data_IF_190356187619
#
_entry.id   IF_190356187619
#
_cell.length_a   1.000
_cell.length_b   1.000
_cell.length_c   1.000
_cell.angle_alpha   90.00
_cell.angle_beta   90.00
_cell.angle_gamma   90.00
#
_symmetry.space_group_name_H-M   'P 1'
#
loop_
_entity.id
_entity.type
_entity.pdbx_description
1 polymer ?
#
# COMPACT_ATOMS: atom_id res chain seq x y z
N UNK A 1 -1.45 46.60 24.80
CA UNK A 1 -0.50 47.45 24.08
C UNK A 1 0.71 48.19 24.13
N UNK A 2 1.86 47.57 24.31
CA UNK A 2 3.32 47.60 24.13
C UNK A 2 4.44 47.13 23.07
N UNK A 3 4.46 47.31 21.64
CA UNK A 3 5.15 46.90 20.92
C UNK A 3 6.61 47.50 21.32
N UNK A 4 7.64 47.18 22.15
CA UNK A 4 8.81 47.36 21.98
C UNK A 4 9.36 48.07 20.88
N UNK A 5 9.72 48.92 20.95
CA UNK A 5 10.22 49.39 19.59
C UNK A 5 11.55 48.58 18.85
N UNK A 6 11.14 47.78 18.00
CA UNK A 6 12.67 47.29 17.38
C UNK A 6 13.67 47.96 17.08
N UNK A 7 14.71 48.38 18.10
CA UNK A 7 16.04 49.19 17.85
C UNK A 7 16.38 49.21 16.38
N UNK A 8 16.68 51.11 16.26
CA UNK A 8 17.12 51.00 14.43
C UNK A 8 19.03 50.13 14.86
N UNK A 9 18.64 49.19 14.56
CA UNK A 9 20.72 48.71 14.12
C UNK A 9 20.52 48.02 12.46
N UNK A 10 21.44 47.54 12.02
CA UNK A 10 21.41 46.67 10.57
C UNK A 10 20.98 45.83 10.81
N UNK A 11 20.43 45.46 9.30
CA UNK A 11 19.79 44.30 9.23
C UNK A 11 20.55 42.30 9.64
N UNK A 12 21.80 42.84 9.67
CA UNK A 12 22.53 41.72 9.62
C UNK A 12 22.84 41.46 11.22
N UNK A 13 22.61 42.79 12.29
CA UNK A 13 23.04 42.44 13.95
C UNK A 13 21.47 42.03 14.38
N UNK A 14 20.75 42.39 13.29
CA UNK A 14 19.19 41.23 14.26
C UNK A 14 19.25 39.93 13.83
N UNK A 15 19.17 39.58 12.44
CA UNK A 15 19.43 37.90 12.11
C UNK A 15 20.26 37.54 12.77
N UNK A 16 21.61 38.33 13.42
CA UNK A 16 22.57 37.44 14.18
C UNK A 16 22.12 37.12 15.99
N UNK A 17 21.41 37.74 15.95
CA UNK A 17 20.70 38.12 16.99
C UNK A 17 19.68 36.84 17.31
N UNK A 18 18.64 37.11 16.31
CA UNK A 18 17.73 35.85 16.80
C UNK A 18 17.51 34.38 15.80
N UNK A 19 19.01 34.64 15.47
CA UNK A 19 20.12 33.02 15.49
C UNK A 19 20.43 32.55 16.31
N UNK A 20 21.31 33.52 17.34
CA UNK A 20 22.11 32.88 18.48
C UNK A 20 20.61 32.30 18.86
N UNK A 21 19.34 33.30 19.58
CA UNK A 21 18.49 32.43 20.47
C UNK A 21 17.66 31.25 19.94
N UNK A 22 17.71 30.87 18.73
CA UNK A 22 17.08 29.54 17.92
C UNK A 22 17.58 28.33 18.49
N UNK A 23 19.06 27.89 19.38
CA UNK A 23 19.16 26.90 19.44
C UNK A 23 18.55 26.81 21.52
N UNK A 24 18.88 27.72 21.59
CA UNK A 24 18.13 27.87 23.11
C UNK A 24 16.68 27.54 23.15
N UNK A 25 15.51 28.27 22.29
CA UNK A 25 14.67 27.69 21.50
C UNK A 25 14.11 26.02 21.56
N UNK A 26 15.17 25.84 20.57
CA UNK A 26 14.92 24.06 20.17
C UNK A 26 15.15 23.60 21.46
N UNK A 27 16.03 23.74 22.85
CA UNK A 27 16.30 22.95 23.86
C UNK A 27 15.10 23.25 24.65
N UNK A 28 14.62 24.49 24.28
CA UNK A 28 13.63 24.56 25.47
C UNK A 28 12.42 23.38 25.12
N UNK A 29 12.32 23.81 23.75
CA UNK A 29 10.34 22.76 23.32
C UNK A 29 10.81 21.50 23.07
N UNK A 30 12.28 21.47 22.95
CA UNK A 30 12.57 19.77 22.96
C UNK A 30 12.61 19.13 24.34
N UNK A 31 12.44 19.82 25.26
CA UNK A 31 12.32 19.63 26.77
C UNK A 31 11.13 19.51 27.25
N UNK A 32 10.79 19.60 26.92
CA UNK A 32 9.32 19.98 26.97
C UNK A 32 8.54 18.53 26.78
N UNK A 33 8.52 17.63 27.64
CA UNK A 33 7.63 16.03 27.84
C UNK A 33 6.56 15.73 27.32
N UNK A 34 5.10 17.20 27.48
CA UNK A 34 3.96 16.64 26.20
C UNK A 34 4.18 17.46 24.90
N UNK A 35 5.07 18.25 24.39
CA UNK A 35 5.27 18.09 23.23
C UNK A 35 6.39 17.21 22.33
N UNK A 36 7.11 16.63 23.24
CA UNK A 36 7.41 15.32 22.98
C UNK A 36 6.74 14.05 22.90
N UNK A 37 6.14 13.46 23.97
CA UNK A 37 5.17 12.43 23.91
C UNK A 37 4.08 12.79 22.31
N UNK A 38 3.68 13.75 21.93
CA UNK A 38 2.29 14.17 21.10
C UNK A 38 3.74 13.72 19.82
N UNK A 39 4.47 14.25 19.72
CA UNK A 39 5.30 14.57 18.68
C UNK A 39 5.89 12.55 18.25
N UNK A 40 5.99 12.18 19.00
CA UNK A 40 6.26 11.00 18.76
C UNK A 40 4.97 9.90 18.41
N UNK A 41 4.03 10.32 18.96
CA UNK A 41 2.82 9.51 18.90
C UNK A 41 2.63 9.72 16.92
N UNK A 42 2.28 10.89 16.57
CA UNK A 42 2.28 11.80 15.65
C UNK A 42 3.08 11.19 14.13
N UNK A 43 4.77 10.81 15.01
CA UNK A 43 5.79 9.72 14.35
C UNK A 43 5.71 8.52 13.65
N UNK A 44 4.92 7.82 14.86
CA UNK A 44 4.05 6.47 14.88
C UNK A 44 2.81 6.69 13.78
N UNK A 45 2.24 7.31 13.71
CA UNK A 45 1.10 7.43 13.13
C UNK A 45 1.44 7.81 11.41
N UNK A 46 2.40 8.57 12.06
CA UNK A 46 3.03 9.68 9.76
C UNK A 46 3.67 8.02 9.54
N UNK A 47 4.32 7.47 9.99
CA UNK A 47 5.17 6.00 9.56
C UNK A 47 4.07 5.08 9.46
N UNK A 48 2.81 5.11 9.83
CA UNK A 48 2.08 3.89 9.47
C UNK A 48 1.29 3.92 8.50
N UNK A 49 0.79 5.36 8.16
CA UNK A 49 0.11 6.23 7.08
C UNK A 49 0.69 6.41 6.03
N UNK A 50 2.31 6.62 6.01
CA UNK A 50 3.28 6.57 4.81
C UNK A 50 3.90 5.38 4.29
N UNK A 51 4.07 4.62 4.98
CA UNK A 51 4.29 2.52 4.63
C UNK A 51 2.54 2.17 4.15
N UNK A 52 1.84 2.36 4.59
CA UNK A 52 0.69 1.67 4.16
C UNK A 52 0.07 2.19 3.26
N UNK A 53 0.48 3.39 2.57
CA UNK A 53 -0.25 4.51 1.29
C UNK A 53 0.84 3.93 0.08
N UNK A 54 2.22 3.91 0.95
CA UNK A 54 3.53 3.51 -0.39
C UNK A 54 3.10 1.80 -1.11
N UNK A 55 2.43 0.77 -0.05
CA UNK A 55 2.50 -0.66 -0.57
C UNK A 55 1.25 -0.88 -0.92
N UNK A 56 -0.06 0.37 -0.62
CA UNK A 56 -0.97 -0.17 -0.91
C UNK A 56 -1.58 -1.16 -2.24
N UNK A 57 -1.38 -0.37 -3.08
CA UNK A 57 -1.59 -0.99 -4.60
C UNK A 57 -0.72 -2.04 -4.71
N UNK A 58 0.19 -2.59 -4.32
CA UNK A 58 1.06 -3.85 -4.20
C UNK A 58 0.42 -4.69 -3.87
N UNK A 59 -0.27 -4.15 -2.25
CA UNK A 59 -1.09 -5.54 -0.99
C UNK A 59 -2.66 -5.77 -1.58
N UNK A 60 -3.33 -4.75 -2.81
CA UNK A 60 -4.50 -4.82 -3.53
C UNK A 60 -4.19 -5.58 -4.88
N UNK A 61 -3.30 -5.29 -5.55
CA UNK A 61 -2.68 -6.40 -6.24
C UNK A 61 -2.68 -7.68 -6.43
N UNK A 62 -1.79 -7.77 -4.61
CA UNK A 62 -1.69 -9.59 -4.68
C UNK A 62 -2.68 -10.10 -3.66
N UNK A 63 -3.40 -9.25 -3.02
CA UNK A 63 -4.71 -10.36 -2.16
C UNK A 63 -5.74 -9.82 -2.90
N UNK A 64 -6.27 -9.67 -4.09
CA UNK A 64 -7.41 -9.85 -4.57
C UNK A 64 -7.21 -9.96 -6.09
N UNK A 65 -5.85 -10.29 -6.64
CA UNK A 65 -5.62 -10.21 -8.41
C UNK A 65 -6.27 -9.26 -9.20
N UNK A 66 -6.04 -8.08 -8.85
CA UNK A 66 -6.42 -7.25 -9.88
C UNK A 66 -5.88 -7.06 -11.00
N UNK A 67 -5.78 -7.02 -12.30
CA UNK A 67 -5.05 -6.56 -12.96
C UNK A 67 -5.02 -4.89 -13.07
N UNK A 68 -4.12 -4.32 -13.66
CA UNK A 68 -4.13 -2.90 -14.17
C UNK A 68 -4.76 -2.30 -14.79
N UNK A 69 -5.58 -3.36 -15.88
CA UNK A 69 -6.08 -2.96 -17.03
C UNK A 69 -7.21 -3.88 -17.52
N UNK A 70 -8.29 -3.13 -17.46
CA UNK A 70 -9.67 -3.42 -18.32
C UNK A 70 -10.55 -3.83 -16.98
N UNK A 71 -12.18 -3.13 -16.94
CA UNK A 71 -12.78 -2.44 -17.78
C UNK A 71 -14.40 -2.36 -17.28
N UNK A 72 -15.49 -1.44 -16.49
CA UNK A 72 -16.84 -1.47 -16.56
C UNK A 72 -17.05 0.13 -16.10
N UNK A 73 -18.00 0.38 -16.41
CA UNK A 73 -18.95 1.31 -16.37
C UNK A 73 -19.88 1.65 -15.37
N UNK A 74 -19.39 1.23 -13.97
CA UNK A 74 -20.37 1.65 -12.78
C UNK A 74 -19.56 2.29 -11.82
N UNK A 75 -20.22 2.87 -11.04
CA UNK A 75 -19.44 4.04 -9.91
C UNK A 75 -18.68 3.20 -9.09
N UNK A 76 -18.66 2.19 -8.83
CA UNK A 76 -17.70 0.93 -8.07
C UNK A 76 -16.50 0.82 -8.47
N UNK A 77 -16.77 1.06 -10.28
CA UNK A 77 -15.23 0.58 -10.95
C UNK A 77 -14.40 1.30 -11.10
N UNK A 78 -15.14 3.01 -10.82
CA UNK A 78 -13.93 4.18 -10.91
C UNK A 78 -12.97 4.19 -8.98
N UNK A 79 -13.73 3.45 -8.10
CA UNK A 79 -13.17 3.07 -6.98
C UNK A 79 -12.40 2.30 -7.52
N UNK A 80 -12.43 1.27 -8.05
CA UNK A 80 -11.77 0.15 -8.17
C UNK A 80 -10.84 0.00 -9.05
N UNK A 81 -10.27 0.91 -10.03
CA UNK A 81 -9.32 1.23 -11.20
C UNK A 81 -8.56 2.08 -10.75
N UNK A 82 -9.22 2.82 -9.75
CA UNK A 82 -8.28 3.99 -8.99
C UNK A 82 -7.67 3.68 -7.96
N UNK A 83 -8.03 2.46 -7.08
CA UNK A 83 -7.29 1.82 -6.47
C UNK A 83 -5.99 0.54 -7.09
N UNK A 84 -6.00 0.19 -8.15
CA UNK A 84 -5.17 -0.55 -8.63
C UNK A 84 -3.71 0.16 -9.45
N UNK A 85 -4.19 1.52 -10.06
CA UNK A 85 -3.92 2.66 -10.15
C UNK A 85 -2.38 3.56 -8.86
N UNK A 86 -1.01 2.90 -8.92
CA UNK A 86 -0.33 3.47 -7.74
C UNK A 86 -0.28 5.25 -7.68
N UNK A 87 -0.50 5.88 -8.62
CA UNK A 87 -0.31 7.23 -8.72
C UNK A 87 -1.99 8.00 -8.49
N UNK A 88 -3.14 7.24 -9.02
CA UNK A 88 -4.39 8.01 -8.94
C UNK A 88 -4.80 7.42 -7.36
N UNK A 89 -4.61 6.10 -7.20
CA UNK A 89 -5.21 5.76 -5.40
C UNK A 89 -4.83 6.68 -4.57
N UNK A 90 -3.50 7.49 -4.47
CA UNK A 90 -3.06 8.18 -3.53
C UNK A 90 -3.67 9.85 -3.76
N UNK A 91 -3.84 10.39 -4.99
CA UNK A 91 -3.81 11.71 -5.09
C UNK A 91 -5.76 11.93 -5.23
N UNK A 92 -6.55 10.31 -5.89
CA UNK A 92 -7.72 10.63 -5.98
C UNK A 92 -8.85 10.07 -4.44
N UNK A 93 -8.54 9.45 -3.77
CA UNK A 93 -9.18 8.46 -3.00
C UNK A 93 -8.26 9.11 -1.32
N UNK A 94 -7.24 8.78 -1.26
CA UNK A 94 -6.84 9.65 0.52
C UNK A 94 -6.38 10.96 0.01
N UNK A 95 -6.84 11.57 -0.78
CA UNK A 95 -6.91 13.19 -0.57
C UNK A 95 -8.33 13.49 -0.03
N UNK A 96 -9.23 13.22 -0.87
CA UNK A 96 -10.51 13.74 -0.17
C UNK A 96 -10.99 13.06 1.18
N UNK A 97 -10.98 11.94 1.47
CA UNK A 97 -11.02 11.70 2.57
C UNK A 97 -10.18 11.98 3.20
N UNK A 98 -9.11 12.14 3.57
CA UNK A 98 -7.81 13.16 4.37
C UNK A 98 -8.45 14.73 4.32
N UNK A 99 -9.38 15.02 3.26
CA UNK A 99 -9.69 16.50 3.73
C UNK A 99 -11.17 16.44 4.58
N UNK A 100 -11.88 15.24 4.48
CA UNK A 100 -13.18 15.19 5.02
C UNK A 100 -12.88 14.81 6.57
N UNK A 101 -12.04 13.95 6.78
CA UNK A 101 -11.36 13.85 8.00
C UNK A 101 -10.78 14.62 8.92
N UNK A 102 -9.77 15.90 8.69
CA UNK A 102 -9.27 16.93 9.13
C UNK A 102 -10.66 17.59 8.91
N UNK A 103 -11.85 17.94 7.98
CA UNK A 103 -12.66 19.00 7.88
C UNK A 103 -13.18 18.72 9.51
N UNK A 104 -13.80 17.40 9.82
CA UNK A 104 -14.97 17.14 10.53
C UNK A 104 -14.12 17.23 11.81
N UNK A 105 -12.77 16.86 11.99
CA UNK A 105 -11.99 16.73 13.33
C UNK A 105 -12.21 18.34 13.65
N UNK A 106 -11.49 19.13 12.81
CA UNK A 106 -11.24 20.04 12.96
C UNK A 106 -12.91 21.42 13.76
N UNK A 107 -14.26 20.91 12.55
CA UNK A 107 -15.30 21.24 12.98
C UNK A 107 -15.65 20.92 14.45
N UNK A 108 -15.10 19.30 14.64
CA UNK A 108 -15.69 19.50 16.05
C UNK A 108 -15.04 19.87 17.27
N UNK A 109 -13.58 20.16 16.81
CA UNK A 109 -12.82 20.78 17.96
C UNK A 109 -13.12 22.24 18.34
N UNK A 110 -13.53 23.01 16.78
CA UNK A 110 -14.13 24.64 16.98
C UNK A 110 -15.42 24.36 17.80
N UNK A 111 -16.48 23.83 17.23
CA UNK A 111 -17.60 23.74 17.70
C UNK A 111 -17.72 23.36 19.19
N UNK A 112 -17.61 22.57 19.54
CA UNK A 112 -17.41 22.14 20.97
C UNK A 112 -16.59 22.79 21.89
N UNK A 113 -15.76 23.53 21.22
CA UNK A 113 -14.57 24.31 21.96
C UNK A 113 -13.87 23.48 23.30
N UNK A 114 -13.56 22.24 22.54
CA UNK A 114 -13.00 21.49 23.75
C UNK A 114 -11.55 21.56 24.20
N UNK A 115 -11.35 21.36 25.68
CA UNK A 115 -10.50 21.70 26.10
C UNK A 115 -9.22 20.53 26.07
N UNK A 116 -8.15 20.86 26.50
CA UNK A 116 -6.87 20.18 26.20
C UNK A 116 -7.34 18.45 26.08
N UNK A 117 -7.33 18.24 27.46
CA UNK A 117 -7.58 16.75 28.01
C UNK A 117 -9.10 16.21 27.31
N UNK A 118 -10.04 16.86 26.82
CA UNK A 118 -10.76 16.13 25.95
C UNK A 118 -10.52 16.24 24.48
N UNK A 119 -9.65 17.31 23.77
CA UNK A 119 -9.37 17.06 22.83
C UNK A 119 -8.45 15.69 22.68
N UNK A 120 -7.46 15.79 23.36
CA UNK A 120 -6.61 14.57 23.98
C UNK A 120 -7.59 13.31 23.66
N UNK A 121 -8.81 13.05 24.33
CA UNK A 121 -9.79 12.38 24.69
C UNK A 121 -10.39 11.88 23.33
N UNK A 122 -10.63 12.60 22.49
CA UNK A 122 -11.17 12.69 20.69
C UNK A 122 -10.17 12.07 20.18
N UNK A 123 -8.74 12.05 20.63
CA UNK A 123 -7.45 11.73 19.43
C UNK A 123 -7.64 10.20 20.02
N UNK A 124 -7.20 9.71 21.63
CA UNK A 124 -7.67 8.01 21.84
C UNK A 124 -8.59 7.76 21.05
N UNK A 125 -9.70 8.32 21.34
CA UNK A 125 -11.28 7.17 20.77
C UNK A 125 -10.93 7.07 19.34
N UNK A 126 -10.34 8.59 18.48
CA UNK A 126 -10.23 7.99 17.15
C UNK A 126 -9.24 7.29 16.97
N UNK A 127 -8.51 6.48 17.36
CA UNK A 127 -7.20 5.68 17.38
C UNK A 127 -7.67 4.03 17.85
N UNK A 128 -8.78 4.41 18.79
CA UNK A 128 -9.55 3.53 19.18
C UNK A 128 -10.05 2.55 18.16
N UNK A 129 -11.20 3.86 17.76
CA UNK A 129 -11.87 3.70 16.18
C UNK A 129 -11.51 2.60 15.35
N UNK A 130 -9.87 3.23 14.85
CA UNK A 130 -9.03 2.97 14.15
C UNK A 130 -8.56 1.81 14.25
N UNK A 131 -8.12 1.33 15.38
CA UNK A 131 -8.10 -0.02 15.85
C UNK A 131 -9.10 -0.97 15.46
N UNK A 132 -9.73 -0.84 15.90
CA UNK A 132 -11.16 -1.55 15.54
C UNK A 132 -11.86 -1.65 14.44
N UNK A 133 -11.22 -0.93 13.63
CA UNK A 133 -11.06 -1.14 12.00
C UNK A 133 -10.30 -1.67 11.76
N UNK A 134 -8.99 -1.98 11.97
CA UNK A 134 -8.04 -2.71 11.37
C UNK A 134 -8.37 -3.95 11.02
N UNK A 135 -9.29 -5.01 11.59
CA UNK A 135 -9.29 -6.53 10.91
C UNK A 135 -9.59 -6.24 9.41
N UNK A 136 -10.03 -5.03 9.00
CA UNK A 136 -10.28 -5.43 7.33
C UNK A 136 -8.99 -5.97 6.66
N UNK A 137 -7.68 -6.28 7.03
CA UNK A 137 -6.91 -7.02 6.67
C UNK A 137 -6.95 -8.22 7.10
N UNK A 138 -7.65 -8.68 7.20
CA UNK A 138 -8.24 -10.28 7.62
C UNK A 138 -8.88 -11.09 6.35
N UNK A 139 -9.32 -9.90 5.59
CA UNK A 139 -10.40 -10.56 4.43
C UNK A 139 -10.02 -10.70 3.31
N UNK A 140 -9.52 -12.34 3.75
CA UNK A 140 -8.52 -13.10 2.30
C UNK A 140 -9.32 -13.28 1.46
N UNK A 141 -8.50 -12.87 0.25
CA UNK A 141 -9.56 -13.82 -0.97
C UNK A 141 -8.57 -15.28 -1.52
N UNK A 142 -9.12 -16.48 -1.91
CA UNK A 142 -8.42 -17.29 -2.31
C UNK A 142 -7.41 -16.79 -3.52
N UNK A 143 -6.59 -16.81 -4.04
CA UNK A 143 -5.92 -16.25 -5.06
C UNK A 143 -5.76 -17.96 -5.70
N UNK A 144 -5.59 -17.75 -7.06
CA UNK A 144 -5.90 -18.92 -8.20
C UNK A 144 -4.04 -19.19 -8.08
N UNK A 145 -4.14 -20.29 -7.88
CA UNK A 145 -2.49 -21.13 -7.93
C UNK A 145 -1.39 -20.82 -8.81
N UNK A 146 -0.50 -19.97 -8.83
CA UNK A 146 0.54 -20.01 -9.79
C UNK A 146 1.40 -21.62 -10.02
N UNK A 147 1.19 -22.01 -11.39
CA UNK A 147 1.84 -23.37 -11.74
C UNK A 147 2.83 -23.34 -11.92
N UNK A 148 3.76 -24.10 -11.56
CA UNK A 148 5.51 -24.48 -11.00
C UNK A 148 5.89 -23.64 -9.91
N UNK A 149 5.30 -23.47 -9.51
CA UNK A 149 5.45 -22.64 -7.80
C UNK A 149 4.89 -23.01 -6.94
N UNK A 150 3.33 -22.93 -7.02
CA UNK A 150 2.41 -23.38 -5.51
C UNK A 150 2.25 -24.99 -6.22
N UNK A 151 1.80 -25.25 -7.58
CA UNK A 151 1.14 -26.40 -7.94
C UNK A 151 1.94 -26.89 -8.88
N UNK A 152 2.26 -28.14 -9.33
CA UNK A 152 2.66 -29.25 -10.32
C UNK A 152 1.45 -28.28 -11.75
N UNK A 153 2.86 -28.50 -12.70
CA UNK A 153 1.99 -28.90 -14.00
C UNK A 153 0.73 -29.66 -13.87
N UNK A 154 -0.55 -29.43 -14.49
CA UNK A 154 -1.52 -30.68 -14.75
C UNK A 154 -1.01 -31.28 -15.65
N UNK A 155 -1.38 -32.55 -15.37
CA UNK A 155 -1.10 -34.13 -16.37
C UNK A 155 -2.31 -33.78 -17.04
N UNK A 156 -1.94 -34.83 -17.80
CA UNK A 156 -3.13 -34.97 -19.29
C UNK A 156 -4.42 -35.22 -18.83
N UNK A 157 -4.62 -35.52 -18.12
CA UNK A 157 -6.22 -35.81 -17.75
C UNK A 157 -6.53 -34.36 -16.61
N UNK A 158 -5.73 -33.58 -17.14
CA UNK A 158 -6.04 -32.27 -16.03
C UNK A 158 -6.36 -32.18 -14.77
N UNK A 159 -5.74 -33.03 -14.12
CA UNK A 159 -5.66 -33.27 -12.79
C UNK A 159 -4.64 -32.60 -11.91
N UNK A 160 -4.58 -31.71 -11.01
CA UNK A 160 -2.94 -31.18 -10.64
C UNK A 160 -3.23 -31.76 -9.08
N UNK A 161 -2.01 -32.25 -8.69
CA UNK A 161 -1.49 -32.58 -7.24
C UNK A 161 -0.96 -31.16 -6.52
N UNK A 162 -2.10 -30.93 -5.61
CA UNK A 162 -2.00 -29.71 -4.80
C UNK A 162 -1.32 -30.66 -3.66
N UNK A 163 -0.62 -30.05 -3.04
CA UNK A 163 0.66 -30.84 -2.50
C UNK A 163 0.44 -30.57 -0.91
N UNK A 164 -0.66 -31.48 -0.62
CA UNK A 164 -1.56 -32.14 0.23
C UNK A 164 -1.54 -33.72 1.09
N UNK A 165 -0.50 -34.11 0.33
CA UNK A 165 0.21 -35.71 0.65
C UNK A 165 1.63 -35.36 0.78
N UNK A 166 2.46 -35.24 1.50
CA UNK A 166 3.85 -35.61 1.94
C UNK A 166 4.61 -36.54 0.98
N UNK A 167 4.49 -36.72 0.34
CA UNK A 167 4.92 -37.39 -1.22
C UNK A 167 5.70 -36.50 -2.49
N UNK A 168 6.53 -35.79 -1.93
CA UNK A 168 7.76 -36.06 -2.57
C UNK A 168 8.18 -35.16 -4.01
N UNK A 169 7.16 -34.59 -4.58
CA UNK A 169 7.73 -34.16 -5.86
C UNK A 169 7.24 -31.95 -5.39
N UNK A 170 8.73 -31.18 -5.23
CA UNK A 170 8.72 -29.89 -5.06
C UNK A 170 8.45 -29.45 -6.73
N UNK A 171 6.78 -28.56 -6.68
CA UNK A 171 7.16 -28.02 -7.74
C UNK A 171 8.16 -27.19 -8.58
N UNK A 172 8.08 -27.74 -9.96
CA UNK A 172 9.16 -27.10 -10.49
C UNK A 172 8.61 -26.54 -11.47
N UNK A 173 9.28 -24.93 -11.99
CA UNK A 173 9.19 -24.05 -12.85
C UNK A 173 8.78 -24.70 -14.71
N UNK A 174 10.15 -26.29 -14.42
CA UNK A 174 10.27 -26.80 -15.71
C UNK A 174 9.46 -28.28 -15.74
N UNK A 175 8.70 -28.36 -17.39
CA UNK A 175 8.29 -29.79 -17.18
C UNK A 175 8.63 -30.29 -18.58
N UNK A 176 7.90 -31.50 -18.81
CA UNK A 176 7.60 -32.16 -20.10
C UNK A 176 7.50 -31.20 -20.80
N UNK A 177 6.37 -30.24 -20.61
CA UNK A 177 5.59 -29.35 -21.97
C UNK A 177 5.97 -28.51 -22.12
N UNK A 178 7.34 -27.61 -21.58
CA UNK A 178 8.13 -26.12 -21.76
C UNK A 178 9.87 -26.54 -21.84
N UNK A 179 10.19 -28.18 -21.60
CA UNK A 179 10.76 -28.67 -22.40
C UNK A 179 11.86 -28.21 -23.51
N UNK A 180 10.82 -27.89 -24.69
CA UNK A 180 11.09 -27.18 -26.01
C UNK A 180 11.53 -26.06 -25.78
N UNK A 181 11.48 -25.22 -25.35
CA UNK A 181 11.65 -23.73 -25.41
C UNK A 181 12.76 -23.28 -23.85
N UNK A 182 13.64 -23.07 -24.18
CA UNK A 182 14.86 -22.23 -23.39
C UNK A 182 14.46 -21.44 -22.23
N UNK A 183 13.73 -21.42 -21.37
CA UNK A 183 13.23 -20.01 -20.81
C UNK A 183 14.11 -19.73 -19.68
N UNK A 184 13.93 -18.58 -19.18
CA UNK A 184 15.22 -17.20 -18.58
C UNK A 184 13.64 -17.81 -17.36
N UNK A 185 14.35 -18.02 -16.17
CA UNK A 185 13.82 -17.36 -14.80
C UNK A 185 13.75 -16.23 -14.76
N UNK A 186 14.56 -15.89 -15.08
CA UNK A 186 14.53 -14.34 -14.90
C UNK A 186 13.72 -13.25 -15.22
N UNK A 187 12.25 -13.87 -16.20
CA UNK A 187 12.03 -12.82 -17.01
C UNK A 187 10.31 -13.04 -16.44
N UNK A 188 9.89 -12.18 -15.79
CA UNK A 188 8.67 -12.68 -14.98
C UNK A 188 7.52 -11.99 -16.24
N UNK A 189 6.20 -12.46 -16.86
CA UNK A 189 5.59 -12.15 -17.45
C UNK A 189 4.20 -13.10 -17.60
N UNK A 190 3.15 -12.71 -16.24
CA UNK A 190 2.45 -13.69 -15.80
C UNK A 190 1.23 -13.52 -17.01
N UNK A 191 0.80 -14.98 -17.33
CA UNK A 191 -0.35 -15.32 -17.99
C UNK A 191 -1.62 -16.00 -17.58
N UNK A 192 -2.44 -15.45 -17.43
CA UNK A 192 -3.83 -16.24 -17.11
C UNK A 192 -4.57 -17.31 -18.23
N UNK A 193 -4.70 -18.19 -18.11
CA UNK A 193 -5.55 -19.35 -18.96
C UNK A 193 -6.68 -19.33 -18.56
N UNK A 194 -8.03 -18.86 -18.64
CA UNK A 194 -9.02 -19.38 -18.44
C UNK A 194 -9.80 -20.11 -19.01
N UNK A 195 -10.33 -21.19 -18.59
CA UNK A 195 -11.35 -22.46 -18.74
C UNK A 195 -13.04 -22.06 -18.98
N UNK A 196 -13.84 -22.86 -19.84
CA UNK A 196 -14.93 -22.62 -19.65
C UNK A 196 -15.93 -22.78 -18.41
N UNK A 197 -15.38 -24.02 -17.71
CA UNK A 197 -15.82 -24.36 -16.03
C UNK A 197 -15.53 -23.12 -15.25
N UNK A 198 -14.99 -22.11 -15.52
CA UNK A 198 -14.84 -21.01 -15.07
C UNK A 198 -13.65 -21.11 -13.94
N UNK A 199 -12.60 -22.05 -14.11
CA UNK A 199 -11.55 -22.11 -13.75
C UNK A 199 -10.67 -21.42 -14.32
N UNK A 200 -9.28 -21.14 -13.83
CA UNK A 200 -8.35 -20.21 -14.07
C UNK A 200 -7.23 -20.32 -13.41
N UNK A 201 -5.99 -20.73 -14.41
CA UNK A 201 -4.49 -21.16 -14.00
C UNK A 201 -3.54 -19.48 -14.71
N UNK A 202 -2.80 -19.44 -13.37
CA UNK A 202 -1.62 -18.69 -13.75
C UNK A 202 -0.32 -19.25 -13.85
N UNK A 203 0.43 -18.67 -15.17
CA UNK A 203 1.62 -19.38 -15.26
C UNK A 203 2.50 -18.24 -15.05
N UNK A 204 3.76 -18.40 -14.79
CA UNK A 204 5.02 -17.73 -14.55
C UNK A 204 5.65 -16.60 -15.88
N UNK A 205 5.14 -17.31 -16.95
CA UNK A 205 5.76 -16.70 -18.50
C UNK A 205 4.94 -17.24 -19.56
N UNK A 206 4.90 -16.65 -20.70
CA UNK A 206 3.97 -17.61 -21.61
C UNK A 206 5.54 -18.23 -22.52
N UNK A 207 6.76 -18.48 -21.98
CA UNK A 207 7.41 -19.08 -22.07
C UNK A 207 7.17 -20.55 -21.34
N UNK A 208 7.03 -20.40 -19.97
CA UNK A 208 6.54 -21.53 -19.30
C UNK A 208 5.48 -22.05 -19.49
N UNK A 209 4.59 -21.37 -20.14
CA UNK A 209 2.91 -21.94 -20.31
C UNK A 209 3.39 -22.81 -21.87
N UNK A 210 4.57 -22.78 -22.79
CA UNK A 210 4.62 -23.69 -23.59
C UNK A 210 4.13 -22.77 -25.16
N UNK A 211 3.76 -21.45 -24.89
CA UNK A 211 3.10 -20.40 -26.24
C UNK A 211 4.39 -20.80 -26.91
N UNK A 212 3.66 -20.80 -28.60
CA UNK A 212 4.66 -20.91 -29.42
C UNK A 212 4.50 -19.78 -30.52
N UNK A 213 3.25 -18.99 -30.09
CA UNK A 213 2.99 -17.74 -30.91
C UNK A 213 2.93 -16.59 -29.89
N UNK A 214 3.48 -15.81 -30.86
CA UNK A 214 3.93 -14.19 -30.24
C UNK A 214 2.50 -13.89 -29.90
N UNK A 215 2.53 -12.59 -28.96
CA UNK A 215 1.03 -12.16 -27.96
C UNK A 215 0.68 -11.45 -29.56
N UNK A 216 -0.78 -11.85 -29.51
CA UNK A 216 -1.45 -11.14 -30.43
C UNK A 216 -2.20 -9.91 -29.86
N UNK A 217 -1.46 -8.22 -30.06
CA UNK A 217 -1.95 -7.07 -29.77
C UNK A 217 -3.41 -6.70 -30.17
N UNK A 218 -4.05 -7.19 -31.34
CA UNK A 218 -5.26 -6.68 -31.35
C UNK A 218 -6.28 -7.71 -30.81
N UNK A 219 -5.72 -8.99 -30.44
CA UNK A 219 -6.56 -10.21 -29.56
C UNK A 219 -6.58 -9.92 -28.37
N UNK A 220 -5.65 -9.25 -28.54
CA UNK A 220 -5.29 -9.88 -26.57
C UNK A 220 -4.84 -11.08 -25.94
N UNK A 221 -4.51 -12.15 -26.54
CA UNK A 221 -4.62 -13.51 -26.01
C UNK A 221 -3.24 -13.98 -26.52
N UNK A 222 -2.96 -14.96 -26.03
CA UNK A 222 -1.51 -16.11 -26.37
C UNK A 222 -2.61 -17.40 -27.19
N UNK A 223 -2.33 -17.68 -27.98
CA UNK A 223 -2.17 -18.82 -28.57
C UNK A 223 -1.30 -19.95 -28.45
N UNK A 224 -1.95 -21.39 -28.72
CA UNK A 224 -0.85 -22.38 -29.19
C UNK A 224 0.08 -22.75 -27.86
N UNK A 225 -0.70 -22.73 -26.78
CA UNK A 225 0.17 -23.11 -25.22
C UNK A 225 0.26 -24.45 -25.00
N UNK A 226 1.37 -25.71 -25.12
CA UNK A 226 1.57 -26.80 -24.65
C UNK A 226 1.32 -27.01 -23.62
N UNK A 227 1.74 -26.17 -22.86
CA UNK A 227 1.01 -26.57 -20.83
C UNK A 227 0.13 -26.62 -20.87
N UNK A 228 -0.92 -25.80 -21.23
CA UNK A 228 -2.30 -25.25 -21.31
C UNK A 228 -3.10 -26.53 -21.51
N UNK A 229 -3.50 -27.64 -20.52
CA UNK A 229 -4.22 -28.64 -21.10
C UNK A 229 -5.94 -28.10 -21.53
N UNK A 230 -6.07 -28.72 -22.75
CA UNK A 230 -7.35 -28.80 -22.91
C UNK A 230 -8.10 -30.16 -23.21
N UNK A 231 -9.20 -30.48 -22.95
CA UNK A 231 -9.65 -31.42 -22.60
C UNK A 231 -11.29 -31.67 -22.81
N UNK A 232 -11.75 -32.80 -22.98
CA UNK A 232 -13.55 -32.63 -23.10
C UNK A 232 -14.10 -32.17 -21.93
N UNK A 233 -13.36 -32.18 -20.92
CA UNK A 233 -13.59 -31.29 -19.69
C UNK A 233 -13.23 -30.13 -19.55
N UNK A 234 -12.00 -29.92 -19.98
CA UNK A 234 -11.81 -28.53 -19.41
C UNK A 234 -11.66 -28.06 -21.33
N UNK A 235 -12.61 -26.89 -21.45
CA UNK A 235 -12.50 -25.94 -22.56
C UNK A 235 -11.61 -25.14 -22.53
N UNK A 236 -10.54 -24.91 -23.31
CA UNK A 236 -10.15 -23.63 -23.06
C UNK A 236 -10.68 -22.45 -23.42
N UNK A 237 -11.09 -21.25 -22.68
CA UNK A 237 -11.93 -20.00 -23.44
C UNK A 237 -10.83 -19.35 -23.79
N UNK A 238 -9.67 -19.13 -23.36
CA UNK A 238 -8.80 -17.75 -23.98
C UNK A 238 -7.57 -17.78 -22.87
N UNK A 239 -6.03 -17.22 -23.45
CA UNK A 239 -5.14 -17.14 -22.17
C UNK A 239 -4.78 -16.00 -22.57
N UNK A 240 -4.73 -14.76 -21.65
CA UNK A 240 -5.19 -13.34 -21.56
C UNK A 240 -3.57 -13.08 -20.78
N UNK A 241 -2.82 -11.65 -21.16
CA UNK A 241 -1.82 -11.69 -19.98
C UNK A 241 -1.86 -10.75 -18.86
N UNK A 242 -1.37 -11.28 -17.91
CA UNK A 242 -1.67 -11.14 -16.45
C UNK A 242 -2.23 -11.77 -15.53
N UNK A 243 -2.21 -11.70 -14.18
CA UNK A 243 -2.59 -12.62 -13.44
C UNK A 243 -3.82 -13.19 -13.57
N UNK A 244 -4.45 -14.23 -12.90
CA UNK A 244 -6.07 -14.42 -13.44
C UNK A 244 -6.84 -13.58 -12.09
N UNK A 245 -7.82 -12.97 -12.76
CA UNK A 245 -9.11 -12.02 -12.00
C UNK A 245 -9.95 -12.76 -11.13
N UNK A 246 -9.42 -12.54 -10.02
CA UNK A 246 -10.34 -13.49 -8.67
C UNK A 246 -11.74 -12.67 -8.69
N UNK A 247 -13.44 -13.44 -8.86
CA UNK A 247 -14.19 -12.59 -8.95
C UNK A 247 -14.63 -12.54 -7.29
N UNK A 248 -13.54 -12.08 -6.50
CA UNK A 248 -13.83 -11.54 -4.73
C UNK A 248 -14.85 -10.22 -4.92
N UNK A 249 -15.52 -11.13 -3.93
CA UNK A 249 -16.99 -9.90 -3.41
C UNK A 249 -15.83 -9.48 -2.20
N UNK A 250 -14.94 -10.39 -1.46
CA UNK A 250 -14.21 -9.67 -0.37
C UNK A 250 -13.63 -8.20 -0.39
N UNK A 251 -13.54 -7.94 -1.63
CA UNK A 251 -12.77 -6.63 -1.96
C UNK A 251 -13.51 -5.54 -1.44
N UNK A 252 -14.45 -5.67 -2.32
CA UNK A 252 -16.04 -4.50 -2.08
C UNK A 252 -16.16 -4.01 -0.38
N UNK A 253 -15.92 -5.24 0.30
CA UNK A 253 -15.67 -5.22 1.77
C UNK A 253 -15.05 -4.84 2.41
N UNK A 254 -13.80 -4.80 1.70
CA UNK A 254 -12.67 -3.99 2.00
C UNK A 254 -12.48 -2.76 2.12
N UNK A 255 -13.07 -1.92 0.71
CA UNK A 255 -13.34 -1.13 0.45
C UNK A 255 -13.88 -0.05 1.43
N UNK A 256 -15.19 -0.66 1.66
CA UNK A 256 -16.14 -0.30 2.48
C UNK A 256 -15.79 0.31 4.19
N UNK A 257 -14.91 -0.42 4.51
CA UNK A 257 -13.79 -0.34 5.53
C UNK A 257 -13.15 0.44 5.62
N UNK A 258 -12.34 0.35 4.63
CA UNK A 258 -11.26 1.01 4.57
C UNK A 258 -11.42 2.90 4.43
N UNK A 259 -12.97 3.12 3.87
CA UNK A 259 -12.74 4.12 3.88
C UNK A 259 -13.22 5.05 5.48
N UNK A 260 -13.86 4.26 6.39
CA UNK A 260 -13.68 5.08 7.86
C UNK A 260 -12.61 5.22 8.24
N UNK A 261 -11.92 4.16 7.85
CA UNK A 261 -10.47 4.00 8.77
C UNK A 261 -9.34 5.19 8.34
N UNK A 262 -9.69 5.53 6.77
CA UNK A 262 -8.89 6.28 6.43
C UNK A 262 -9.37 8.14 6.81
N UNK A 263 -10.52 7.86 7.26
CA UNK A 263 -11.59 9.41 7.54
C UNK A 263 -10.89 9.24 9.60
N UNK A 264 -11.17 8.28 10.08
CA UNK A 264 -10.76 8.36 11.47
C UNK A 264 -9.00 8.94 11.56
N UNK A 265 -8.60 8.07 10.34
CA UNK A 265 -6.54 8.35 10.91
C UNK A 265 -5.99 9.78 10.53
N UNK A 266 -6.57 10.05 9.62
CA UNK A 266 -6.61 11.76 9.13
C UNK A 266 -7.41 12.61 10.17
N UNK A 267 -8.16 12.20 10.43
CA UNK A 267 -9.10 12.84 11.85
C UNK A 267 -8.42 13.20 13.20
N UNK A 268 -7.11 12.64 13.34
CA UNK A 268 -6.38 12.49 14.42
C UNK A 268 -5.05 13.80 14.42
N UNK A 269 -4.99 14.06 13.07
CA UNK A 269 -3.95 15.15 12.53
C UNK A 269 -4.31 16.41 13.42
N UNK A 270 -5.54 17.05 13.02
CA UNK A 270 -6.09 17.78 13.56
C UNK A 270 -6.23 18.02 15.36
N UNK A 271 -6.34 17.18 15.81
CA UNK A 271 -6.88 17.49 17.65
C UNK A 271 -5.29 17.30 18.15
N UNK A 272 -4.03 16.68 17.04
CA UNK A 272 -3.36 16.41 17.61
C UNK A 272 -1.95 18.37 17.50
N UNK A 273 -2.42 18.76 16.17
CA UNK A 273 -2.03 19.74 16.15
C UNK A 273 -2.79 20.94 16.99
N UNK A 274 -3.98 20.65 17.53
CA UNK A 274 -4.48 21.84 17.71
C UNK A 274 -3.99 21.68 19.68
N UNK A 275 -3.59 20.27 20.34
CA UNK A 275 -2.69 20.43 21.49
C UNK A 275 -1.33 20.91 21.70
N UNK A 276 -0.85 20.71 20.47
CA UNK A 276 0.61 20.94 20.42
C UNK A 276 0.51 22.71 20.39
N UNK A 277 -0.32 23.60 20.18
CA UNK A 277 -0.42 24.86 19.74
C UNK A 277 -0.84 25.38 20.89
N UNK A 278 -1.30 24.80 21.93
CA UNK A 278 -1.67 24.99 23.18
C UNK A 278 -0.90 24.83 24.12
N UNK A 279 0.32 23.82 24.14
CA UNK A 279 1.37 23.51 25.11
C UNK A 279 2.53 24.23 24.56
N UNK A 280 2.41 25.07 23.48
CA UNK A 280 3.39 25.99 23.31
C UNK A 280 3.33 27.73 23.59
N UNK A 281 4.09 28.29 23.45
CA UNK A 281 3.61 29.82 24.17
C UNK A 281 3.80 30.74 22.30
N UNK A 282 2.60 31.38 22.47
CA UNK A 282 2.11 32.12 21.07
C UNK A 282 3.20 32.30 20.11
N UNK A 283 4.53 32.61 20.63
CA UNK A 283 5.95 33.04 19.75
C UNK A 283 6.67 32.23 19.50
N UNK A 284 6.30 30.93 19.49
CA UNK A 284 6.99 29.90 19.80
C UNK A 284 6.10 28.52 18.79
N UNK A 285 4.98 28.85 18.74
CA UNK A 285 4.37 27.94 17.63
C UNK A 285 4.63 28.16 16.42
N UNK A 286 5.13 28.37 15.65
CA UNK A 286 5.13 27.92 14.59
C UNK A 286 7.18 27.51 14.02
N UNK A 287 7.62 27.64 15.16
CA UNK A 287 8.95 27.29 15.42
C UNK A 287 8.90 25.51 15.75
N UNK A 288 8.18 25.40 16.75
CA UNK A 288 7.19 23.94 16.93
C UNK A 288 6.97 23.33 16.56
N UNK A 289 5.79 23.90 15.19
CA UNK A 289 5.68 23.06 14.15
C UNK A 289 6.35 22.73 13.29
N UNK A 290 7.48 23.57 13.03
CA UNK A 290 8.54 23.27 12.14
C UNK A 290 9.38 22.12 12.74
N UNK A 291 9.54 22.40 13.98
CA UNK A 291 10.75 21.27 14.66
C UNK A 291 9.44 19.79 14.78
N UNK A 292 8.17 19.55 14.92
CA UNK A 292 7.56 18.63 14.79
C UNK A 292 7.37 17.99 13.44
N UNK A 293 7.36 18.44 12.26
CA UNK A 293 7.78 18.02 11.20
C UNK A 293 8.92 17.68 10.38
N UNK A 294 9.70 18.17 11.65
CA UNK A 294 11.13 17.74 11.05
C UNK A 294 11.31 16.27 11.85
N UNK A 295 10.95 16.25 13.10
CA UNK A 295 10.75 15.11 13.91
C UNK A 295 9.90 13.99 13.23
N UNK A 296 8.62 14.16 13.11
CA UNK A 296 7.81 13.05 12.30
C UNK A 296 8.44 12.91 11.11
N UNK A 297 9.35 13.77 9.93
CA UNK A 297 9.69 12.87 9.23
C UNK A 297 11.12 12.09 9.19
N UNK A 298 11.88 12.72 9.61
CA UNK A 298 13.44 11.56 10.45
C UNK A 298 12.68 10.18 10.87
N UNK A 299 11.71 10.24 12.35
CA UNK A 299 11.20 9.31 12.41
C UNK A 299 10.48 8.59 12.15
N UNK A 300 9.49 9.08 11.10
CA UNK A 300 8.03 8.43 10.67
C UNK A 300 8.45 7.76 8.86
N UNK A 301 8.23 9.36 8.68
CA UNK A 301 8.30 8.99 6.88
C UNK A 301 9.33 8.84 6.28
N UNK A 302 10.54 8.67 6.76
CA UNK A 302 11.67 8.25 6.23
C UNK A 302 12.04 6.85 6.01
N UNK A 303 11.87 6.28 7.60
CA UNK A 303 12.07 4.62 7.92
C UNK A 303 10.55 3.87 7.40
N UNK A 304 9.61 4.68 6.63
CA UNK A 304 8.46 3.66 6.70
C UNK A 304 9.13 3.19 5.26
N UNK A 305 8.86 3.52 4.34
CA UNK A 305 8.98 2.81 2.93
C UNK A 305 10.07 1.60 3.16
N UNK A 306 11.30 1.89 3.91
CA UNK A 306 12.41 0.96 4.34
C UNK A 306 11.73 -0.36 5.13
N UNK A 307 11.46 0.00 5.64
CA UNK A 307 10.86 -1.19 7.11
C UNK A 307 9.48 -1.96 6.28
N UNK A 308 8.40 -1.19 5.44
CA UNK A 308 7.56 -1.41 4.83
C UNK A 308 7.68 -2.69 3.43
N UNK A 309 9.00 -1.83 2.88
CA UNK A 309 9.66 -2.83 2.01
C UNK A 309 10.40 -4.23 2.03
N UNK A 310 11.18 -3.90 3.35
CA UNK A 310 11.46 -4.85 4.28
C UNK A 310 11.04 -5.88 4.56
N UNK A 311 9.71 -5.71 4.86
CA UNK A 311 8.59 -6.92 5.48
C UNK A 311 7.93 -7.75 4.40
N UNK A 312 7.63 -6.38 2.96
CA UNK A 312 7.12 -7.20 1.97
C UNK A 312 8.17 -8.27 1.08
N UNK A 313 9.39 -7.82 1.34
CA UNK A 313 10.34 -8.60 0.77
C UNK A 313 11.04 -10.37 1.74
N UNK A 314 10.76 -10.12 2.36
CA UNK A 314 10.79 -11.58 4.11
C UNK A 314 9.38 -12.09 3.43
N UNK A 315 8.08 -11.76 2.81
CA UNK A 315 7.39 -12.73 2.78
C UNK A 315 7.15 -12.79 0.90
N UNK A 316 8.17 -12.86 0.61
CA UNK A 316 8.78 -12.96 -0.74
C UNK A 316 9.53 -14.82 -0.65
N UNK A 317 8.29 -15.57 -1.85
CA UNK A 317 8.70 -16.83 -1.40
C UNK A 317 9.84 -17.04 -2.81
N UNK A 318 10.34 -16.02 -3.43
CA UNK A 318 11.04 -15.66 -4.55
C UNK A 318 11.71 -14.65 -4.87
N UNK A 319 12.71 -14.28 -4.40
CA UNK A 319 13.38 -12.57 -5.01
C UNK A 319 14.15 -12.88 -6.46
N UNK A 320 13.30 -11.78 -7.40
CA UNK A 320 14.28 -12.06 -8.74
C UNK A 320 14.98 -11.00 -8.66
N UNK A 321 16.42 -11.14 -8.73
CA UNK A 321 17.65 -10.40 -9.36
C UNK A 321 17.47 -10.48 -10.44
N UNK A 322 16.85 -9.30 -10.93
CA UNK A 322 17.49 -8.23 -12.70
C UNK A 322 19.08 -8.09 -12.58
N UNK A 323 19.52 -8.20 -13.59
CA UNK A 323 21.06 -7.60 -13.87
C UNK A 323 21.38 -6.15 -13.95
N UNK A 324 20.52 -5.28 -13.71
CA UNK A 324 20.69 -4.03 -14.02
C UNK A 324 19.93 -3.38 -12.80
N UNK A 325 19.63 -3.00 -11.55
CA UNK A 325 19.76 -2.19 -10.94
C UNK A 325 18.56 -0.99 -10.80
N UNK A 326 17.50 -1.67 -11.08
CA UNK A 326 16.07 -0.86 -11.00
C UNK A 326 14.90 -1.81 -11.16
N UNK A 327 14.06 -1.85 -9.87
CA UNK A 327 13.07 -2.78 -10.12
C UNK A 327 12.53 -3.70 -9.11
N UNK A 328 12.70 -4.31 -7.96
CA UNK A 328 12.51 -5.12 -7.72
C UNK A 328 10.72 -6.02 -7.89
N UNK A 329 10.53 -6.32 -9.00
CA UNK A 329 9.58 -7.47 -8.72
C UNK A 329 9.32 -8.47 -7.68
N UNK A 330 9.13 -8.32 -6.78
CA UNK A 330 9.30 -9.34 -5.56
C UNK A 330 7.54 -10.30 -5.32
N UNK A 331 7.75 -11.40 -6.08
CA UNK A 331 6.47 -12.61 -6.00
C UNK A 331 6.51 -12.95 -4.41
N UNK A 332 5.82 -11.48 -3.42
CA UNK A 332 5.08 -11.93 -1.90
C UNK A 332 3.87 -12.32 -1.82
N UNK A 333 3.34 -13.24 -1.10
CA UNK A 333 2.49 -13.50 -0.53
C UNK A 333 2.00 -12.59 0.07
#
# INVERSE_FOLDING_TARGET
TTIAHRGRGPLWYKLWLDVRHIPIAIYRILTNAPFMLITLAMAIDSLIITGASSFMSKYLERQFSVPPSNSSFLIGDCYFKFASRSHCFQGCIMVPMAGVGCMISGFIVQYFRLNCVTTLKLSVGLLFVSLVLTPMYLIYCPHDPLVGVETTYPDRDGHMSVGSNYSEVEPTLRSACNSHCLCSEAEFHPICAQYADGRQLSYYSPCFAGCSEAYSPMQKFYSNCSCVVETARLQLRQVKKGICQSNCKGLLGFLIIFAPLSLCTFAVAVPIISVILRTVDYNERSFALGIQGILVRIIGTIPAPVLFGWMFDVSCIRSQSEPCGASVRNLAY
#
